data_IF_482025374180
#
_entry.id   IF_482025374180
#
_cell.length_a   1.000
_cell.length_b   1.000
_cell.length_c   1.000
_cell.angle_alpha   90.00
_cell.angle_beta   90.00
_cell.angle_gamma   90.00
#
_symmetry.space_group_name_H-M   'P 1'
#
loop_
_entity.id
_entity.type
_entity.pdbx_description
1 polymer ?
#
# COMPACT_ATOMS: atom_id res chain seq x y z
N UNK A 1 -15.88 -2.42 -4.85
CA UNK A 1 -17.15 -1.62 -5.10
C UNK A 1 -16.67 -1.16 -3.92
N UNK A 2 -16.86 0.37 -3.27
CA UNK A 2 -16.65 0.64 -1.86
C UNK A 2 -18.45 1.61 -1.39
N UNK A 3 -18.75 1.02 -0.82
CA UNK A 3 -20.35 1.28 -0.07
C UNK A 3 -19.85 3.17 0.16
N UNK A 4 -18.96 3.32 0.72
CA UNK A 4 -19.25 4.82 1.29
C UNK A 4 -17.60 5.92 0.48
N UNK A 5 -17.93 6.93 0.64
CA UNK A 5 -16.75 7.89 -0.05
C UNK A 5 -15.74 7.86 0.71
N UNK A 6 -14.62 8.37 0.03
CA UNK A 6 -13.61 7.56 0.68
C UNK A 6 -12.43 8.91 0.28
N UNK A 7 -12.67 9.92 -0.19
CA UNK A 7 -11.48 11.13 -0.33
C UNK A 7 -12.42 12.22 0.83
N UNK A 8 -11.06 12.52 1.55
CA UNK A 8 -11.16 13.60 2.78
C UNK A 8 -11.95 14.62 2.71
N UNK A 9 -12.05 15.23 1.24
CA UNK A 9 -13.22 16.03 1.27
C UNK A 9 -14.78 15.71 1.70
N UNK A 10 -15.23 14.56 1.27
CA UNK A 10 -16.54 14.10 1.82
C UNK A 10 -16.36 13.76 3.83
N UNK A 11 -15.33 14.53 4.42
CA UNK A 11 -15.32 14.27 5.95
C UNK A 11 -15.96 15.48 6.31
N UNK A 12 -14.97 16.77 5.22
CA UNK A 12 -16.02 18.21 5.58
C UNK A 12 -17.51 18.55 5.02
N UNK A 13 -18.08 17.57 3.82
CA UNK A 13 -18.73 17.71 3.74
C UNK A 13 -20.16 17.10 5.18
N UNK A 14 -19.89 15.38 5.03
CA UNK A 14 -20.37 14.90 6.31
C UNK A 14 -20.63 15.36 7.85
N UNK A 15 -19.26 16.49 7.92
CA UNK A 15 -19.71 16.97 9.50
C UNK A 15 -20.00 18.36 8.98
N UNK A 16 -20.10 19.51 8.15
CA UNK A 16 -20.78 20.45 7.80
C UNK A 16 -19.84 21.51 8.19
N UNK A 17 -18.58 21.15 7.68
CA UNK A 17 -17.07 22.01 8.13
C UNK A 17 -17.04 22.48 6.88
N UNK A 18 -16.34 23.71 6.63
CA UNK A 18 -15.68 24.24 5.74
C UNK A 18 -14.62 23.42 4.98
N UNK A 19 -14.49 22.90 3.64
CA UNK A 19 -13.28 21.55 3.37
C UNK A 19 -11.96 22.76 3.58
N UNK A 20 -11.27 23.76 3.46
CA UNK A 20 -10.41 24.28 3.71
C UNK A 20 -9.74 23.99 5.48
N UNK A 21 -10.42 23.88 6.73
CA UNK A 21 -10.43 23.53 7.74
C UNK A 21 -9.88 22.16 7.82
N UNK A 22 -9.76 21.29 6.64
CA UNK A 22 -9.29 19.89 7.00
C UNK A 22 -7.54 20.59 6.04
N UNK A 23 -6.43 20.17 6.71
CA UNK A 23 -5.14 20.47 7.04
C UNK A 23 -4.54 19.31 6.62
N UNK A 24 -4.54 18.21 7.09
CA UNK A 24 -3.92 17.41 7.08
C UNK A 24 -4.09 15.73 6.97
N UNK A 25 -4.20 15.09 6.18
CA UNK A 25 -4.94 14.08 5.31
C UNK A 25 -3.69 13.04 5.24
N UNK A 26 -3.87 12.22 6.55
CA UNK A 26 -3.26 11.06 6.72
C UNK A 26 -3.27 9.67 5.63
N UNK A 27 -3.14 9.39 4.71
CA UNK A 27 -3.37 8.18 4.04
C UNK A 27 -3.19 7.13 4.58
N UNK A 28 -3.40 5.89 4.88
CA UNK A 28 -3.15 4.65 5.26
C UNK A 28 -2.60 4.04 4.24
N UNK A 29 -1.60 3.14 3.79
CA UNK A 29 -1.40 2.32 2.79
C UNK A 29 -0.42 1.20 3.42
N UNK A 30 -1.08 -0.12 2.68
CA UNK A 30 -0.37 -1.40 2.79
C UNK A 30 0.91 -1.04 2.05
N UNK A 31 2.39 -1.96 2.98
CA UNK A 31 3.54 -2.24 2.10
C UNK A 31 3.03 -2.93 0.55
N UNK A 32 2.23 -3.99 0.31
CA UNK A 32 1.52 -4.04 -0.60
C UNK A 32 0.30 -3.94 -1.01
N UNK A 33 -0.58 -4.67 -1.68
CA UNK A 33 -1.44 -4.19 -2.15
C UNK A 33 -2.42 -4.69 -2.60
N UNK A 34 -3.99 -5.15 -1.78
CA UNK A 34 -4.96 -6.05 -2.08
C UNK A 34 -6.32 -5.36 -2.18
N UNK A 35 -7.52 -6.06 -2.88
CA UNK A 35 -8.28 -5.71 -3.23
C UNK A 35 -9.42 -6.75 -3.03
N UNK A 36 -10.65 -6.49 -3.28
CA UNK A 36 -11.94 -7.20 -3.15
C UNK A 36 -13.09 -6.89 -4.63
N UNK A 37 -13.25 -7.85 -4.93
CA UNK A 37 -14.51 -7.46 -5.92
C UNK A 37 -13.93 -8.12 -7.11
N UNK A 38 -14.45 -7.84 -8.59
CA UNK A 38 -14.06 -7.75 -9.78
C UNK A 38 -13.74 -6.49 -10.36
N UNK A 39 -12.56 -6.75 -10.99
CA UNK A 39 -11.95 -4.82 -11.65
C UNK A 39 -10.53 -5.09 -11.98
N UNK A 40 -10.22 -4.46 -12.64
CA UNK A 40 -8.64 -4.28 -13.01
C UNK A 40 -7.93 -4.31 -11.64
N UNK A 41 -7.15 -4.92 -11.63
CA UNK A 41 -5.83 -5.05 -10.71
C UNK A 41 -4.25 -5.10 -11.06
N UNK A 42 -3.78 -4.04 -11.91
CA UNK A 42 -2.66 -4.33 -12.48
C UNK A 42 -1.65 -5.24 -11.78
N UNK A 43 -1.57 -5.00 -10.91
CA UNK A 43 -0.17 -5.39 -10.25
C UNK A 43 -0.47 -6.89 -9.07
N UNK A 44 -1.49 -7.31 -9.55
CA UNK A 44 -1.96 -8.89 -9.28
C UNK A 44 -0.99 -9.56 -9.35
N UNK A 45 -0.70 -10.47 -8.03
CA UNK A 45 0.30 -11.95 -8.42
C UNK A 45 -1.20 -12.78 -8.19
N UNK A 46 -0.67 -14.27 -8.61
CA UNK A 46 -1.37 -15.38 -8.84
C UNK A 46 -0.44 -16.67 -8.01
N UNK A 47 -1.25 -17.73 -7.68
CA UNK A 47 -0.34 -18.92 -7.38
C UNK A 47 0.36 -18.83 -5.81
N UNK A 48 1.27 -19.84 -5.56
CA UNK A 48 1.64 -19.96 -4.74
C UNK A 48 2.03 -18.40 -3.41
N UNK A 49 2.79 -17.86 -4.62
CA UNK A 49 3.14 -16.45 -4.01
C UNK A 49 2.01 -15.86 -3.55
N UNK A 50 0.49 -15.19 -4.67
CA UNK A 50 -0.13 -14.84 -3.66
C UNK A 50 -1.13 -15.55 -2.62
N UNK A 51 -1.05 -16.77 -2.34
CA UNK A 51 -1.75 -17.69 -0.64
C UNK A 51 -0.55 -17.18 -0.29
N UNK A 52 0.47 -17.19 -0.19
CA UNK A 52 1.65 -17.04 0.97
C UNK A 52 1.76 -15.41 1.73
N UNK A 53 1.28 -14.54 0.83
CA UNK A 53 1.22 -13.28 0.88
C UNK A 53 -0.31 -12.87 1.55
N UNK A 54 -1.09 -13.67 0.92
CA UNK A 54 -2.16 -13.52 1.61
C UNK A 54 -2.78 -14.18 3.30
N UNK A 55 -1.91 -15.41 3.56
CA UNK A 55 -1.70 -15.88 4.72
C UNK A 55 -1.34 -15.31 5.74
N UNK A 56 -0.18 -14.71 5.65
CA UNK A 56 0.70 -13.94 6.07
C UNK A 56 -0.01 -12.22 6.56
N UNK A 57 -0.60 -11.70 5.43
CA UNK A 57 -1.35 -10.83 5.99
C UNK A 57 -2.22 -10.66 6.77
N UNK A 58 -1.52 -9.22 8.09
CA UNK A 58 -2.51 -8.97 9.17
C UNK A 58 -2.68 -10.37 10.00
N UNK A 59 -3.50 -9.92 11.65
CA UNK A 59 -3.76 -11.28 12.05
C UNK A 59 -5.12 -11.87 11.37
N UNK A 60 -4.82 -13.55 10.73
CA UNK A 60 -5.73 -14.05 10.17
C UNK A 60 -5.78 -14.41 8.79
N UNK A 61 -4.30 -13.26 8.08
CA UNK A 61 -4.95 -13.44 6.69
C UNK A 61 -5.52 -11.92 6.34
N UNK A 62 -5.25 -11.80 4.94
CA UNK A 62 -6.06 -11.14 3.89
C UNK A 62 -7.35 -11.74 2.98
N UNK A 63 -8.39 -11.77 4.24
CA UNK A 63 -10.14 -12.33 3.87
C UNK A 63 -10.61 -10.97 4.58
N UNK A 64 -11.61 -11.36 3.55
CA UNK A 64 -13.09 -10.02 3.96
C UNK A 64 -13.52 -11.06 5.26
N UNK A 65 -13.93 -9.66 5.83
CA UNK A 65 -13.95 -9.55 7.24
C UNK A 65 -15.33 -9.90 7.69
N UNK A 66 -16.40 -10.19 6.38
CA UNK A 66 -18.23 -10.44 6.84
C UNK A 66 -18.33 -11.60 5.94
N UNK A 67 -17.04 -12.33 4.60
CA UNK A 67 -17.38 -13.04 4.16
C UNK A 67 -16.34 -14.54 4.47
N UNK A 68 -15.17 -14.08 4.81
CA UNK A 68 -13.72 -14.97 4.72
C UNK A 68 -13.50 -15.36 2.97
N UNK A 69 -14.18 -14.51 2.28
CA UNK A 69 -13.30 -14.96 0.76
C UNK A 69 -11.87 -14.01 0.87
N UNK A 70 -11.01 -15.27 0.25
CA UNK A 70 -9.73 -14.58 -0.23
C UNK A 70 -9.53 -13.17 -0.92
N UNK A 71 -8.86 -12.48 -0.55
CA UNK A 71 -8.67 -11.26 -1.41
C UNK A 71 -7.36 -11.08 -2.48
N UNK A 72 -7.85 -10.43 -3.45
CA UNK A 72 -6.60 -10.19 -4.43
C UNK A 72 -5.71 -9.86 -3.95
N UNK A 73 -4.38 -10.26 -4.32
CA UNK A 73 -3.23 -10.16 -3.32
C UNK A 73 -2.04 -9.46 -4.73
N UNK A 74 -1.66 -8.94 -4.73
CA UNK A 74 -0.49 -7.45 -5.52
C UNK A 74 0.61 -6.86 -4.80
N UNK A 75 1.49 -6.74 -5.39
CA UNK A 75 2.75 -5.59 -5.22
C UNK A 75 2.33 -4.27 -5.25
N UNK A 76 2.78 -3.50 -3.80
CA UNK A 76 2.57 -2.15 -3.87
C UNK A 76 2.56 -1.22 -5.72
N UNK A 77 1.54 -0.40 -5.37
CA UNK A 77 1.19 0.45 -6.32
C UNK A 77 0.10 1.29 -6.02
N UNK A 78 0.55 2.27 -4.85
CA UNK A 78 -0.21 3.79 -4.31
C UNK A 78 -0.46 4.77 -4.54
N UNK A 79 0.72 5.02 -5.33
CA UNK A 79 0.94 6.57 -5.71
C UNK A 79 -0.33 7.21 -6.39
N UNK A 80 -1.09 6.63 -7.23
CA UNK A 80 -2.37 7.78 -7.94
C UNK A 80 -3.46 7.43 -6.69
N UNK A 81 -3.47 6.54 -6.10
CA UNK A 81 -4.55 6.84 -4.76
C UNK A 81 -3.91 8.20 -3.58
N UNK A 82 -3.00 8.04 -3.31
CA UNK A 82 -2.35 9.17 -2.20
C UNK A 82 -2.72 10.49 -2.83
N UNK A 83 -2.00 10.70 -4.27
CA UNK A 83 -2.19 11.78 -5.29
C UNK A 83 -4.00 11.81 -4.98
N UNK A 84 -4.64 11.35 -5.37
CA UNK A 84 -6.25 11.85 -5.68
C UNK A 84 -6.95 11.99 -4.14
N UNK A 85 -6.12 11.59 -3.26
CA UNK A 85 -6.86 11.89 -1.85
C UNK A 85 -6.08 13.50 -1.15
N UNK A 86 -5.38 13.79 -1.92
CA UNK A 86 -4.19 14.74 -1.46
C UNK A 86 -3.70 14.68 -0.45
N UNK A 87 -3.41 13.56 -0.24
CA UNK A 87 -2.53 13.25 1.11
C UNK A 87 -1.54 13.74 1.40
N UNK A 88 -1.14 14.71 3.05
CA UNK A 88 -0.28 15.74 3.25
C UNK A 88 0.99 14.60 4.34
N UNK A 89 0.38 13.66 4.11
CA UNK A 89 1.22 12.47 4.75
C UNK A 89 0.88 10.98 4.75
N UNK A 90 1.36 9.76 5.07
CA UNK A 90 1.51 8.42 4.84
C UNK A 90 1.68 7.93 6.09
N UNK A 91 0.28 6.89 6.34
CA UNK A 91 1.15 5.57 7.53
C UNK A 91 1.20 4.95 6.87
N UNK A 92 2.67 3.97 6.84
CA UNK A 92 2.61 2.93 5.75
C UNK A 92 2.38 1.37 7.15
N UNK A 93 1.53 0.65 6.57
CA UNK A 93 1.16 -0.06 7.45
C UNK A 93 1.83 -2.18 6.86
N UNK A 94 1.35 -2.95 7.90
CA UNK A 94 1.87 -4.24 7.42
C UNK A 94 3.39 -4.57 7.20
N UNK A 95 3.97 -4.03 7.10
CA UNK A 95 5.31 -3.79 6.99
C UNK A 95 5.85 -5.47 6.89
N UNK A 96 5.63 -5.73 8.12
CA UNK A 96 6.17 -6.85 9.36
C UNK A 96 5.76 -8.26 8.13
N UNK A 97 4.68 -8.41 7.37
CA UNK A 97 4.13 -9.23 6.82
C UNK A 97 5.48 -9.59 5.38
N UNK A 98 6.29 -8.62 4.97
CA UNK A 98 7.49 -8.78 3.85
C UNK A 98 8.53 -9.32 4.43
N UNK A 99 8.33 -9.53 5.75
CA UNK A 99 9.89 -9.90 6.36
C UNK A 99 10.35 -11.42 5.60
N UNK A 100 9.46 -12.19 5.10
CA UNK A 100 9.75 -13.54 4.59
C UNK A 100 10.60 -13.54 3.29
N UNK A 101 10.55 -12.17 2.43
CA UNK A 101 10.71 -12.04 1.22
C UNK A 101 12.14 -11.68 1.03
N UNK A 102 12.86 -12.55 -0.17
CA UNK A 102 14.46 -12.26 -0.44
C UNK A 102 14.35 -11.12 -1.06
N UNK A 103 13.50 -10.90 -2.51
CA UNK A 103 13.18 -9.58 -3.22
C UNK A 103 11.67 -9.23 -2.86
N UNK A 104 11.60 -8.07 -3.10
CA UNK A 104 10.47 -7.48 -2.73
C UNK A 104 9.70 -6.21 -4.37
N UNK A 105 8.79 -6.85 -5.22
CA UNK A 105 8.72 -5.58 -6.10
C UNK A 105 8.05 -4.98 -5.72
N UNK A 106 8.21 -3.78 -6.59
CA UNK A 106 7.80 -2.62 -6.07
C UNK A 106 6.91 -1.89 -8.01
N UNK A 107 5.76 -2.15 -7.56
CA UNK A 107 4.80 -1.36 -9.45
C UNK A 107 5.25 0.24 -9.33
N UNK A 108 6.31 0.49 -10.12
CA UNK A 108 6.59 2.30 -10.70
C UNK A 108 6.13 2.72 -11.90
N UNK A 109 5.22 2.02 -12.20
CA UNK A 109 5.05 2.33 -14.01
C UNK A 109 3.94 0.88 -14.15
N UNK A 110 3.20 1.76 -15.51
CA UNK A 110 2.73 0.90 -16.05
C UNK A 110 3.37 0.90 -17.88
N UNK A 111 2.88 -0.49 -18.70
CA UNK A 111 3.17 -0.29 -19.94
C UNK A 111 1.63 -0.67 -20.60
N UNK A 112 2.09 -0.16 -21.42
CA UNK A 112 0.45 0.32 -22.58
C UNK A 112 1.05 0.23 -23.71
N UNK A 113 0.34 -1.16 -24.47
CA UNK A 113 0.55 -0.98 -26.08
C UNK A 113 2.05 0.04 -26.74
N UNK A 114 3.11 -0.84 -25.56
CA UNK A 114 4.30 -0.30 -26.15
C UNK A 114 5.34 0.85 -25.23
N UNK A 115 4.38 1.38 -24.73
CA UNK A 115 4.63 2.54 -24.07
C UNK A 115 4.52 2.75 -22.51
N UNK A 116 5.68 2.88 -21.64
CA UNK A 116 5.64 3.04 -20.16
C UNK A 116 5.05 4.27 -19.98
N UNK A 117 4.49 4.46 -18.79
CA UNK A 117 3.94 5.80 -17.78
C UNK A 117 3.68 5.15 -16.60
N UNK A 118 4.21 6.47 -15.91
CA UNK A 118 3.75 6.68 -14.45
C UNK A 118 2.43 7.12 -14.05
N UNK A 119 1.73 7.46 -15.21
CA UNK A 119 0.47 7.90 -14.78
C UNK A 119 -0.39 6.68 -14.94
N UNK A 120 -1.37 6.69 -13.55
CA UNK A 120 -2.46 6.03 -13.29
C UNK A 120 -3.36 5.68 -14.71
N UNK A 121 -3.61 4.33 -15.55
CA UNK A 121 -4.55 4.53 -16.74
C UNK A 121 -5.81 4.69 -16.43
N UNK A 122 -6.61 5.50 -17.37
CA UNK A 122 -7.78 5.27 -17.84
C UNK A 122 -8.52 3.97 -17.77
N UNK A 123 -9.23 3.78 -17.04
CA UNK A 123 -10.04 2.54 -17.29
C UNK A 123 -10.74 1.71 -18.17
N UNK A 124 -10.83 2.46 -19.39
CA UNK A 124 -10.24 1.98 -20.82
C UNK A 124 -9.20 1.24 -21.39
N UNK A 125 -7.37 1.51 -20.55
CA UNK A 125 -6.73 1.09 -20.75
C UNK A 125 -6.02 -0.19 -19.47
N UNK A 126 -6.83 -0.15 -18.48
CA UNK A 126 -6.59 -0.79 -17.61
C UNK A 126 -6.59 -2.36 -17.91
N UNK A 127 -7.31 -2.79 -18.18
CA UNK A 127 -7.27 -4.50 -19.48
C UNK A 127 -5.77 -4.54 -19.84
N UNK A 128 -5.36 -4.05 -20.37
CA UNK A 128 -4.04 -3.78 -20.95
C UNK A 128 -2.73 -3.20 -20.44
N UNK A 129 -2.79 -2.87 -19.66
CA UNK A 129 -1.92 -2.48 -18.90
C UNK A 129 -1.12 -3.76 -18.18
N UNK A 130 0.21 -3.41 -18.40
CA UNK A 130 1.40 -4.19 -17.79
C UNK A 130 2.09 -3.67 -16.45
N UNK A 131 1.90 -4.37 -15.65
CA UNK A 131 2.64 -3.65 -13.95
C UNK A 131 4.80 -3.09 -14.85
N UNK A 132 5.19 -2.40 -14.56
CA UNK A 132 6.27 -2.47 -14.75
C UNK A 132 6.97 -2.13 -13.42
N UNK A 133 7.79 -3.15 -12.90
CA UNK A 133 8.37 -3.10 -11.46
C UNK A 133 9.49 -3.07 -11.40
N UNK A 134 10.01 -2.33 -10.28
CA UNK A 134 11.25 -2.00 -10.15
C UNK A 134 11.66 -2.86 -8.51
N UNK A 135 12.52 -4.26 -8.12
CA UNK A 135 12.37 -5.17 -7.43
C UNK A 135 13.59 -4.13 -6.64
N UNK A 136 13.50 -4.81 -5.06
CA UNK A 136 14.33 -4.34 -4.16
C UNK A 136 14.44 -5.05 -3.10
N UNK A 137 16.00 -5.06 -2.54
CA UNK A 137 16.06 -6.37 -1.49
C UNK A 137 14.70 -6.58 -0.56
N UNK A 138 14.62 -7.51 -0.16
CA UNK A 138 14.02 -7.54 0.97
C UNK A 138 15.35 -7.98 2.56
N UNK A 139 14.43 -7.77 3.33
CA UNK A 139 14.79 -7.56 4.69
C UNK A 139 15.17 -8.77 5.83
N UNK A 140 15.29 -10.00 5.51
CA UNK A 140 14.60 -11.56 6.27
C UNK A 140 14.77 -11.61 7.58
N UNK A 141 14.16 -10.54 7.96
CA UNK A 141 14.02 -10.68 9.78
C UNK A 141 12.72 -9.88 10.25
N UNK A 142 12.69 -10.30 11.27
CA UNK A 142 11.15 -10.04 11.86
C UNK A 142 11.47 -9.31 13.04
N UNK A 143 10.52 -7.78 12.58
CA UNK A 143 10.51 -6.38 12.73
C UNK A 143 9.16 -6.11 13.95
N UNK A 144 8.64 -6.77 14.04
CA UNK A 144 7.27 -7.01 15.47
C UNK A 144 8.22 -6.53 16.82
N UNK A 145 7.80 -5.53 17.16
CA UNK A 145 8.57 -4.94 18.73
C UNK A 145 9.69 -4.08 18.68
N UNK A 146 9.98 -3.46 17.19
CA UNK A 146 10.91 -2.81 17.26
C UNK A 146 10.40 -1.24 16.97
N UNK A 147 10.52 -0.66 17.81
CA UNK A 147 9.85 0.68 18.30
C UNK A 147 10.28 2.17 17.97
N UNK A 148 11.44 2.06 17.17
CA UNK A 148 12.61 2.92 16.41
C UNK A 148 13.14 2.68 15.44
N UNK A 149 12.59 3.87 14.10
CA UNK A 149 13.24 3.77 13.20
C UNK A 149 14.29 3.62 12.63
N UNK A 150 15.59 3.82 13.72
CA UNK A 150 16.75 3.69 12.88
C UNK A 150 16.99 2.34 13.48
N UNK A 151 16.63 1.65 14.21
CA UNK A 151 16.92 -0.07 14.69
C UNK A 151 15.80 -0.78 13.36
N UNK A 152 15.26 -0.58 12.62
CA UNK A 152 14.63 -1.27 11.39
C UNK A 152 16.40 -1.53 10.33
N UNK A 153 15.86 -3.05 10.22
CA UNK A 153 16.78 -3.31 9.02
C UNK A 153 16.79 -2.47 7.97
N UNK A 154 18.51 -2.27 7.70
CA UNK A 154 18.92 -1.24 6.27
C UNK A 154 17.52 -1.36 5.32
N UNK A 155 17.68 -2.18 5.05
CA UNK A 155 17.06 -2.78 3.17
C UNK A 155 15.39 -2.40 3.80
N UNK A 156 15.19 -2.59 5.16
CA UNK A 156 13.46 -2.77 5.15
C UNK A 156 13.37 -0.89 5.53
N UNK A 157 14.65 -0.29 5.83
CA UNK A 157 14.81 1.23 6.09
C UNK A 157 14.68 2.19 4.36
N UNK A 158 15.53 1.21 3.27
CA UNK A 158 15.52 1.43 2.35
C UNK A 158 14.18 1.58 1.94
N UNK A 159 13.59 0.60 1.53
CA UNK A 159 11.94 0.23 1.54
C UNK A 159 11.24 1.07 1.30
N UNK A 160 11.12 1.43 3.06
CA UNK A 160 10.79 2.89 3.23
C UNK A 160 10.78 4.34 2.38
N UNK A 161 12.08 4.57 2.47
CA UNK A 161 12.53 5.69 1.52
C UNK A 161 12.39 5.06 0.04
N UNK A 162 12.46 4.17 -0.49
CA UNK A 162 11.46 3.97 -1.79
C UNK A 162 10.48 4.54 -2.12
N UNK A 163 9.66 4.08 -1.38
CA UNK A 163 8.29 3.75 -0.83
C UNK A 163 7.52 5.60 -1.19
N UNK A 164 8.61 6.01 0.31
CA UNK A 164 7.90 7.57 0.09
C UNK A 164 8.21 8.31 -1.29
N UNK A 165 9.33 8.25 -1.65
CA UNK A 165 9.81 8.69 -3.05
C UNK A 165 8.96 8.17 -3.59
N UNK A 166 8.89 7.13 -4.35
CA UNK A 166 7.28 7.36 -4.70
C UNK A 166 6.37 7.52 -5.41
N UNK A 167 5.78 7.85 -3.37
CA UNK A 167 4.54 8.53 -3.27
C UNK A 167 4.18 9.99 -3.45
N UNK A 168 5.65 10.41 -3.44
CA UNK A 168 5.87 11.87 -3.32
C UNK A 168 5.21 12.31 -2.23
N UNK A 169 5.05 11.62 -1.10
CA UNK A 169 4.32 12.21 0.50
C UNK A 169 4.94 11.83 1.40
N UNK A 170 5.08 12.69 2.30
CA UNK A 170 6.12 11.74 3.46
C UNK A 170 5.70 10.96 4.43
N UNK A 171 6.16 10.02 4.52
CA UNK A 171 5.69 8.32 4.99
C UNK A 171 6.15 9.02 6.65
N UNK A 172 4.99 9.02 7.66
CA UNK A 172 5.15 9.93 8.59
C UNK A 172 4.92 9.06 10.31
N UNK A 173 4.18 7.72 10.09
CA UNK A 173 4.53 6.41 10.80
C UNK A 173 4.53 5.29 10.09
N UNK A 174 4.90 4.31 10.74
CA UNK A 174 5.29 2.84 10.21
C UNK A 174 4.71 1.92 11.24
N UNK A 175 3.55 0.91 10.66
CA UNK A 175 3.48 0.06 11.35
C UNK A 175 3.77 -1.37 11.31
N UNK A 176 4.38 -2.11 11.99
CA UNK A 176 5.17 -3.04 11.83
C UNK A 176 4.43 -4.12 12.78
N UNK A 177 3.34 -4.36 12.95
CA UNK A 177 1.91 -5.39 13.85
C UNK A 177 1.35 -4.52 13.90
N UNK A 178 0.02 -5.53 14.25
CA UNK A 178 -1.48 -5.12 14.98
C UNK A 178 -1.87 -4.12 15.95
N UNK A 179 -0.98 -4.21 16.68
CA UNK A 179 -0.78 -3.30 17.86
C UNK A 179 -0.47 -1.72 18.28
N UNK A 180 -1.32 -1.06 18.86
CA UNK A 180 -1.42 0.38 19.10
C UNK A 180 -0.01 0.70 19.37
N UNK A 181 0.91 -0.25 20.24
CA UNK A 181 2.19 0.13 20.26
C UNK A 181 3.68 0.06 19.24
N UNK A 182 2.66 -0.85 17.92
CA UNK A 182 3.47 -1.31 16.94
C UNK A 182 3.24 -0.39 16.05
N UNK A 183 4.05 0.90 16.06
CA UNK A 183 3.64 2.20 15.04
C UNK A 183 5.19 3.19 15.38
N UNK A 184 5.69 3.17 14.23
CA UNK A 184 7.00 4.14 14.64
C UNK A 184 6.80 5.56 13.89
N UNK A 185 6.81 6.25 14.80
CA UNK A 185 6.64 7.59 13.89
C UNK A 185 8.30 8.11 13.35
N UNK A 186 7.77 8.75 12.73
CA UNK A 186 9.60 9.39 11.72
C UNK A 186 9.46 11.01 11.92
#
# INVERSE_FOLDING_TARGET
>A
VTSSSTLAAYGAIGAGIPPYEIKDIITVVKAYSSAVGAGEFVSEIFGDEADELRRRGGDGGEFGATTGRPRRMGWFASRYGCRMQGATEVALTVLDVLGYLDEIPVCVGYEIDGEVTRDFPVTAKLAKAKPVYKVLPGWKEEIRGITEYDKLPENCRKYIEFIEKELEVPITMVSNGPGRHEIIYR
#
